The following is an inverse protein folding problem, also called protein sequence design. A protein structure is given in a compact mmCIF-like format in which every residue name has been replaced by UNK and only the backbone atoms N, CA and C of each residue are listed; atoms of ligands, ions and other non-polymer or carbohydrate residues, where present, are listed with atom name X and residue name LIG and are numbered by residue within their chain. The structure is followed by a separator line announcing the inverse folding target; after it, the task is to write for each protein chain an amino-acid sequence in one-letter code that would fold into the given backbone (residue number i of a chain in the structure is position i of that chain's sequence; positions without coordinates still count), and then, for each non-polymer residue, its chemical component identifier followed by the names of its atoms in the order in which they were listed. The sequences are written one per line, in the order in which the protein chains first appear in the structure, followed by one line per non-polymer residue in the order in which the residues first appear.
data_IF_230408392911
#
_entry.id   IF_230408392911
#
_cell.length_a   1.000
_cell.length_b   1.000
_cell.length_c   1.000
_cell.angle_alpha   90.00
_cell.angle_beta   90.00
_cell.angle_gamma   90.00
#
_symmetry.space_group_name_H-M   'P 1'
#
loop_
_entity.id
_entity.type
_entity.pdbx_description
1 polymer ?
#
# COMPACT_ATOMS: atom_id res chain seq x y z
N UNK A 1 -2.71 -14.93 -14.15
CA UNK A 1 -2.02 -14.19 -12.51
C UNK A 1 -1.74 -12.53 -12.70
N UNK A 2 -1.68 -12.12 -11.99
CA UNK A 2 -2.07 -10.31 -11.47
C UNK A 2 -0.85 -9.66 -12.13
N UNK A 3 -0.98 -9.49 -13.33
CA UNK A 3 0.25 -8.68 -14.31
C UNK A 3 0.40 -7.57 -13.95
N UNK A 4 -0.65 -6.58 -13.75
CA UNK A 4 -0.64 -5.03 -13.72
C UNK A 4 0.13 -4.82 -12.23
N UNK A 5 -0.47 -5.39 -11.05
CA UNK A 5 0.23 -5.00 -10.07
C UNK A 5 1.67 -5.77 -10.29
N UNK A 6 2.26 -6.38 -10.20
CA UNK A 6 2.97 -7.11 -10.57
C UNK A 6 4.26 -6.40 -10.99
N UNK A 7 3.67 -5.47 -12.29
CA UNK A 7 4.61 -4.76 -13.47
C UNK A 7 4.35 -3.39 -12.37
N UNK A 8 3.86 -2.70 -11.88
CA UNK A 8 3.67 -1.38 -11.13
C UNK A 8 3.93 -1.30 -9.97
N UNK A 9 4.04 -2.36 -9.32
CA UNK A 9 4.40 -2.44 -7.61
C UNK A 9 5.54 -3.03 -7.46
N UNK A 10 5.85 -4.30 -8.16
CA UNK A 10 6.51 -5.45 -7.70
C UNK A 10 6.28 -5.99 -6.13
N UNK A 11 7.14 -6.07 -5.36
CA UNK A 11 6.56 -6.48 -3.68
C UNK A 11 5.96 -5.20 -3.19
N UNK A 12 5.01 -5.42 -1.86
CA UNK A 12 5.09 -4.50 -1.29
C UNK A 12 5.64 -4.71 -0.34
N UNK A 13 5.65 -4.54 0.69
CA UNK A 13 5.82 -4.79 2.24
C UNK A 13 4.73 -3.94 3.20
N UNK A 14 4.06 -4.86 4.11
CA UNK A 14 3.37 -4.41 4.76
C UNK A 14 3.71 -3.96 5.85
N UNK A 15 3.27 -2.82 6.33
CA UNK A 15 4.41 -2.04 7.44
C UNK A 15 3.74 -2.23 9.31
N UNK A 16 4.22 -3.01 9.73
CA UNK A 16 3.45 -3.10 10.79
C UNK A 16 3.25 -2.13 12.03
N UNK A 17 2.83 -1.15 12.54
CA UNK A 17 2.92 -0.19 13.70
C UNK A 17 3.04 -0.60 14.87
N UNK A 18 3.05 -2.05 15.04
CA UNK A 18 2.91 -2.22 16.54
C UNK A 18 1.85 -1.68 17.16
N UNK A 19 1.50 -0.97 18.40
CA UNK A 19 1.15 -0.38 19.03
C UNK A 19 0.21 0.56 18.80
N UNK A 20 -0.99 0.84 18.26
CA UNK A 20 -1.68 1.33 17.73
C UNK A 20 -1.88 2.82 18.27
N UNK A 21 -2.28 2.73 19.61
CA UNK A 21 -2.26 3.96 20.37
C UNK A 21 -1.09 4.97 20.56
N UNK A 22 0.05 4.55 20.75
CA UNK A 22 1.16 5.49 20.67
C UNK A 22 1.82 5.57 19.03
N UNK A 23 0.82 4.55 17.90
CA UNK A 23 1.34 5.37 16.52
C UNK A 23 0.67 6.28 16.31
N UNK A 24 -0.59 6.44 16.62
CA UNK A 24 -1.00 8.02 15.81
C UNK A 24 -0.63 8.77 16.35
N UNK A 25 0.47 9.12 17.52
CA UNK A 25 1.50 10.01 18.34
C UNK A 25 2.42 10.19 16.81
N UNK A 26 3.24 9.02 16.34
CA UNK A 26 4.17 8.77 15.53
C UNK A 26 3.93 8.96 13.94
N UNK A 27 2.26 8.51 13.37
CA UNK A 27 2.40 7.87 12.29
C UNK A 27 2.67 9.08 11.32
N UNK A 28 2.76 10.53 11.51
CA UNK A 28 2.92 11.56 10.64
C UNK A 28 4.25 11.70 10.04
N UNK A 29 4.97 11.24 10.87
CA UNK A 29 6.56 11.25 10.72
C UNK A 29 7.09 9.87 10.16
N UNK A 30 6.98 8.54 10.77
CA UNK A 30 6.76 7.95 10.08
C UNK A 30 6.21 7.37 8.99
N UNK A 31 5.39 7.71 8.23
CA UNK A 31 4.40 7.74 6.75
C UNK A 31 5.42 8.45 5.79
N UNK A 32 5.72 9.77 6.46
CA UNK A 32 6.25 10.85 5.95
C UNK A 32 7.76 10.71 5.36
N UNK A 33 8.49 9.60 6.35
CA UNK A 33 9.42 8.62 6.29
C UNK A 33 10.04 7.58 5.65
N UNK A 34 9.13 7.25 5.45
CA UNK A 34 9.05 6.03 4.58
C UNK A 34 8.48 5.92 3.24
N UNK A 35 7.60 6.93 2.94
CA UNK A 35 7.06 7.34 1.66
C UNK A 35 8.86 8.62 0.91
N UNK A 36 8.85 9.12 1.61
CA UNK A 36 10.73 9.62 1.09
C UNK A 36 12.01 8.72 0.86
N UNK A 37 11.88 7.58 1.75
CA UNK A 37 12.59 6.85 1.89
C UNK A 37 12.72 5.25 0.66
N UNK A 38 11.49 5.31 -0.15
CA UNK A 38 10.87 3.90 -0.51
C UNK A 38 10.86 4.33 -1.86
N UNK A 39 11.27 4.05 -2.92
CA UNK A 39 10.83 4.28 -4.29
C UNK A 39 9.61 4.16 -5.00
N UNK A 40 8.16 3.44 -3.77
CA UNK A 40 7.12 3.54 -4.30
C UNK A 40 6.40 4.26 -3.42
N UNK A 41 5.64 5.24 -4.30
CA UNK A 41 4.87 6.28 -3.56
C UNK A 41 3.52 5.62 -2.65
N UNK A 42 3.67 4.97 -2.54
CA UNK A 42 2.81 3.87 -1.12
C UNK A 42 2.87 3.16 -0.60
N UNK A 43 2.74 3.34 0.61
CA UNK A 43 2.91 2.46 1.93
C UNK A 43 1.06 1.72 2.32
N UNK A 44 1.07 0.35 2.59
CA UNK A 44 0.36 -0.12 2.82
C UNK A 44 0.33 -0.64 4.62
N UNK A 45 -0.44 -0.42 5.22
CA UNK A 45 -0.26 -0.53 6.78
C UNK A 45 -1.31 -1.29 7.71
N UNK A 46 -0.70 -2.31 8.03
CA UNK A 46 -1.98 -2.95 8.67
C UNK A 46 -2.87 -2.68 9.81
N UNK A 47 -4.00 -3.33 9.33
CA UNK A 47 -5.20 -2.70 10.21
C UNK A 47 -5.80 -1.36 10.08
N UNK A 48 -4.77 -0.50 8.98
CA UNK A 48 -5.38 0.94 9.04
C UNK A 48 -6.22 0.98 7.09
N UNK A 49 -4.78 0.39 6.86
CA UNK A 49 -5.18 0.73 4.97
C UNK A 49 -3.85 1.35 4.60
N UNK A 50 -4.29 2.11 3.67
CA UNK A 50 -3.25 3.05 2.76
C UNK A 50 -2.85 4.08 2.26
N UNK A 51 -1.06 4.63 2.61
CA UNK A 51 -1.10 5.90 2.34
C UNK A 51 -0.44 6.05 1.04
N UNK A 52 -0.87 7.19 0.19
CA UNK A 52 -0.62 6.94 -1.37
C UNK A 52 -0.84 8.28 -2.09
N UNK A 53 0.45 8.39 -2.22
CA UNK A 53 0.35 10.30 -3.10
C UNK A 53 1.09 10.21 -4.43
N UNK A 54 0.70 10.91 -5.33
CA UNK A 54 1.00 11.28 -6.70
C UNK A 54 1.09 12.70 -7.11
N UNK A 55 1.40 12.96 -8.14
CA UNK A 55 1.90 14.32 -8.68
C UNK A 55 0.17 14.88 -9.21
N UNK A 56 -0.04 13.85 -10.41
CA UNK A 56 -1.12 13.79 -10.72
C UNK A 56 -2.54 12.55 -10.01
N UNK A 57 -3.92 13.40 -9.94
CA UNK A 57 -4.98 12.87 -9.30
C UNK A 57 -5.58 11.57 -10.27
N UNK A 58 -5.40 11.27 -11.44
CA UNK A 58 -5.67 10.70 -11.99
C UNK A 58 -4.82 9.18 -12.39
N UNK A 59 -3.58 10.06 -12.28
CA UNK A 59 -2.34 8.55 -12.33
C UNK A 59 -2.67 7.65 -10.35
N UNK A 60 -2.78 8.76 -9.31
CA UNK A 60 -3.35 7.63 -8.06
C UNK A 60 -4.38 7.09 -8.65
N UNK A 61 -5.08 7.71 -8.74
CA UNK A 61 -6.33 6.86 -8.93
C UNK A 61 -6.24 5.59 -9.67
N UNK A 62 -5.88 5.51 -10.70
CA UNK A 62 -4.94 4.45 -11.44
C UNK A 62 -4.79 3.13 -10.67
N UNK A 63 -3.26 3.71 -9.73
CA UNK A 63 -2.60 3.32 -8.62
C UNK A 63 -3.79 2.56 -8.12
N UNK A 64 -4.95 3.20 -7.35
CA UNK A 64 -5.22 2.43 -6.30
C UNK A 64 -6.11 1.72 -6.71
N UNK A 65 -6.39 1.79 -8.14
CA UNK A 65 -7.24 0.51 -8.92
C UNK A 65 -6.81 -0.64 -8.72
N UNK A 66 -5.74 -0.51 -9.40
CA UNK A 66 -4.90 -1.55 -9.56
C UNK A 66 -4.49 -2.25 -8.39
N UNK A 67 -4.48 -1.55 -7.47
CA UNK A 67 -3.76 -2.01 -6.10
C UNK A 67 -4.92 -3.01 -5.35
N UNK A 68 -6.00 -2.19 -5.81
CA UNK A 68 -7.60 -2.59 -4.92
C UNK A 68 -7.69 -4.32 -5.92
N UNK A 69 -7.59 -4.00 -7.45
CA UNK A 69 -7.73 -5.29 -8.02
C UNK A 69 -6.99 -6.73 -7.80
N UNK A 70 -5.53 -5.99 -7.54
CA UNK A 70 -4.49 -7.00 -7.01
C UNK A 70 -5.28 -7.63 -5.39
N UNK A 71 -5.48 -7.26 -4.95
CA UNK A 71 -5.91 -7.48 -3.30
C UNK A 71 -6.72 -8.48 -3.31
N UNK A 72 -7.97 -8.05 -4.63
CA UNK A 72 -9.16 -8.86 -4.77
C UNK A 72 -8.32 -10.45 -5.78
N UNK A 73 -7.65 -10.31 -6.64
CA UNK A 73 -6.87 -11.26 -6.88
C UNK A 73 -6.54 -12.57 -5.92
N UNK A 74 -5.60 -11.78 -5.38
CA UNK A 74 -4.85 -12.31 -4.45
C UNK A 74 -5.80 -13.51 -3.28
N UNK A 75 -6.94 -12.07 -2.82
CA UNK A 75 -7.22 -13.35 -1.92
C UNK A 75 -8.07 -14.36 -2.63
N UNK A 76 -8.60 -14.42 -3.67
CA UNK A 76 -9.76 -14.99 -4.21
C UNK A 76 -8.42 -16.89 -4.55
N UNK A 77 -7.41 -16.29 -4.65
CA UNK A 77 -6.00 -17.23 -4.94
C UNK A 77 -6.05 -17.87 -3.78
N UNK A 78 -6.22 -17.16 -2.69
CA UNK A 78 -6.17 -17.76 -1.48
C UNK A 78 -7.18 -18.56 -0.79
N UNK A 79 -8.43 -18.30 -0.99
CA UNK A 79 -9.61 -18.96 -0.87
C UNK A 79 -9.67 -20.35 -1.02
N UNK A 80 -8.72 -20.51 -3.01
CA UNK A 80 -8.93 -21.99 -3.69
C UNK A 80 -7.46 -22.86 -2.97
N UNK A 81 -7.76 -23.01 -1.47
CA UNK A 81 -6.96 -24.12 -1.02
C UNK A 81 -7.65 -25.39 -0.53
#
# INVERSE_FOLDING_TARGET
EDFFGKTTFGKINIYNPGDFSTWYQRNALEITRYLKETKNNLMVIKGVGIYAYDRDINELVKKIAILENSCRLLSKKGSFK
#
